data_IF_812775913766
#
_entry.id   IF_812775913766
#
_cell.length_a   1.000
_cell.length_b   1.000
_cell.length_c   1.000
_cell.angle_alpha   90.00
_cell.angle_beta   90.00
_cell.angle_gamma   90.00
#
_symmetry.space_group_name_H-M   'P 1'
#
loop_
_entity.id
_entity.type
_entity.pdbx_description
1 polymer ?
#
# COMPACT_ATOMS: atom_id res chain seq x y z
N UNK A 1 -5.07 0.48 6.68
CA UNK A 1 -3.07 0.41 5.90
C UNK A 1 -2.93 1.66 5.99
N UNK A 2 -1.78 2.13 5.97
CA UNK A 2 -0.92 3.19 5.72
C UNK A 2 0.15 2.66 5.12
N UNK A 3 0.87 3.27 3.75
CA UNK A 3 1.73 2.84 2.84
C UNK A 3 1.87 4.03 1.63
N UNK A 4 2.95 3.40 1.13
CA UNK A 4 3.10 4.31 -0.14
C UNK A 4 2.55 3.74 -1.27
N UNK A 5 2.74 4.26 -2.65
CA UNK A 5 1.45 3.42 -4.01
C UNK A 5 2.97 2.60 -4.40
N UNK A 6 2.73 1.24 -4.84
CA UNK A 6 3.96 0.75 -5.34
C UNK A 6 2.47 0.08 -6.98
N UNK A 7 3.04 -0.21 -7.99
CA UNK A 7 2.36 -0.22 -9.13
C UNK A 7 3.48 -0.51 -10.21
N UNK A 8 2.97 -1.99 -10.75
CA UNK A 8 3.52 -3.03 -11.90
C UNK A 8 2.97 -3.23 -13.32
N UNK A 9 3.63 -3.70 -14.13
CA UNK A 9 3.06 -4.21 -15.55
C UNK A 9 2.60 -5.23 -14.93
N UNK A 10 1.40 -5.08 -15.55
CA UNK A 10 0.36 -6.58 -15.23
C UNK A 10 -1.09 -6.32 -14.07
N UNK A 11 -0.68 -5.56 -13.37
CA UNK A 11 -1.69 -5.03 -12.60
C UNK A 11 -2.61 -4.59 -13.56
N UNK A 12 -3.95 -4.30 -13.26
CA UNK A 12 -5.32 -3.77 -13.86
C UNK A 12 -5.63 -2.60 -13.12
N UNK A 13 -6.30 -1.22 -13.96
CA UNK A 13 -6.46 -0.32 -13.44
C UNK A 13 -7.35 0.08 -12.09
N UNK A 14 -7.67 -0.71 -11.59
CA UNK A 14 -8.11 -0.50 -10.58
C UNK A 14 -7.32 -1.49 -9.05
N UNK A 15 -6.24 -1.70 -9.47
CA UNK A 15 -4.63 -2.52 -8.98
C UNK A 15 -3.89 -1.20 -7.88
N UNK A 16 -3.45 -1.64 -7.28
CA UNK A 16 -2.36 -0.83 -6.84
C UNK A 16 -2.03 -1.70 -5.22
N UNK A 17 -0.36 -1.68 -5.18
CA UNK A 17 0.10 -2.28 -3.88
C UNK A 17 -0.07 -1.11 -2.73
N UNK A 18 -0.65 -1.08 -1.80
CA UNK A 18 -0.07 -0.28 -0.89
C UNK A 18 1.22 -0.88 0.30
N UNK A 19 1.97 -0.14 0.10
CA UNK A 19 3.20 -1.09 0.50
C UNK A 19 4.21 -0.12 1.53
N UNK A 20 5.25 -1.08 2.18
CA UNK A 20 5.66 -0.25 2.90
C UNK A 20 7.65 -1.31 3.07
N UNK A 21 8.22 -0.44 3.13
CA UNK A 21 9.77 -1.09 3.19
C UNK A 21 9.78 -2.08 4.34
N UNK A 22 10.39 -3.16 4.57
CA UNK A 22 10.40 -4.23 5.22
C UNK A 22 12.08 -4.24 4.89
N UNK A 23 13.00 -3.68 6.46
CA UNK A 23 14.63 -3.89 6.50
C UNK A 23 14.70 -4.84 7.54
N UNK A 24 15.63 -5.81 7.70
CA UNK A 24 15.87 -6.55 8.50
C UNK A 24 17.23 -6.13 9.44
N UNK A 25 18.25 -5.82 8.51
CA UNK A 25 19.66 -5.74 9.07
C UNK A 25 19.96 -3.98 8.35
N UNK A 26 19.89 -4.40 7.48
CA UNK A 26 20.48 -2.77 6.59
C UNK A 26 19.84 -2.34 5.36
N UNK A 27 20.23 -1.24 4.85
CA UNK A 27 19.10 -0.66 3.62
C UNK A 27 19.42 -1.08 2.27
N UNK A 28 20.55 -2.66 2.40
CA UNK A 28 20.71 -3.38 1.20
C UNK A 28 19.99 -4.44 1.14
N UNK A 29 19.39 -4.86 2.42
CA UNK A 29 18.22 -5.98 2.23
C UNK A 29 16.73 -5.15 2.11
N UNK A 30 16.47 -4.14 2.21
CA UNK A 30 15.19 -3.18 1.64
C UNK A 30 14.44 -4.57 1.02
N UNK A 31 13.51 -4.80 1.59
CA UNK A 31 12.44 -5.23 0.60
C UNK A 31 10.77 -4.82 0.33
N UNK A 32 10.14 -4.42 -0.34
CA UNK A 32 8.37 -4.39 -0.14
C UNK A 32 7.41 -5.32 0.42
N UNK A 33 6.84 -5.22 0.77
CA UNK A 33 5.71 -6.10 1.85
C UNK A 33 4.61 -4.83 1.44
N UNK A 34 3.45 -5.64 1.20
CA UNK A 34 2.37 -4.80 0.97
C UNK A 34 1.11 -5.81 1.43
N UNK A 35 0.02 -5.16 0.33
CA UNK A 35 -1.51 -5.89 0.29
C UNK A 35 -1.61 -5.35 -1.28
N UNK A 36 -1.48 -6.33 -1.83
CA UNK A 36 -2.53 -5.84 -3.34
C UNK A 36 -4.12 -5.60 -2.96
N UNK A 37 -4.35 -4.13 -3.49
CA UNK A 37 -5.35 -3.04 -3.04
C UNK A 37 -6.13 -2.87 -4.28
N UNK A 38 -7.71 -3.21 -4.15
CA UNK A 38 -8.47 -3.18 -5.11
C UNK A 38 -9.56 -2.04 -4.98
N UNK A 39 -9.68 -0.68 -6.31
CA UNK A 39 -10.99 -0.15 -5.92
C UNK A 39 -10.91 0.42 -7.32
N UNK A 40 -12.03 1.55 -7.42
CA UNK A 40 -11.83 2.25 -8.67
C UNK A 40 -11.22 3.24 -9.09
N UNK A 41 -10.42 3.72 -8.14
CA UNK A 41 -9.55 4.91 -8.26
C UNK A 41 -8.23 5.03 -8.21
N UNK A 42 -7.80 3.74 -8.30
CA UNK A 42 -6.41 3.14 -8.04
C UNK A 42 -5.54 3.77 -8.91
N UNK A 43 -5.93 3.73 -10.52
CA UNK A 43 -5.40 4.31 -11.24
C UNK A 43 -4.93 5.87 -11.67
N UNK A 44 -5.47 6.64 -11.05
CA UNK A 44 -5.33 7.83 -10.56
C UNK A 44 -4.37 8.56 -9.47
N UNK A 45 -4.10 7.33 -8.57
CA UNK A 45 -3.15 7.32 -7.75
C UNK A 45 -1.90 7.31 -8.04
N UNK A 46 -0.75 8.48 -7.94
CA UNK A 46 0.40 8.01 -8.66
C UNK A 46 1.40 7.25 -7.80
N UNK A 47 2.15 6.65 -8.23
CA UNK A 47 3.61 6.09 -7.67
C UNK A 47 4.37 6.74 -6.67
N UNK A 48 4.72 5.92 -5.53
CA UNK A 48 5.81 6.74 -3.95
C UNK A 48 4.41 7.64 -3.45
N UNK A 49 3.69 7.78 -3.63
CA UNK A 49 2.36 8.27 -3.16
C UNK A 49 2.11 7.37 -1.77
N UNK A 50 1.86 8.39 -0.68
CA UNK A 50 1.91 7.69 0.90
C UNK A 50 0.05 7.87 0.69
N UNK A 51 -0.39 7.40 1.13
CA UNK A 51 -2.28 7.15 0.90
C UNK A 51 -2.36 6.35 2.30
N UNK A 52 -3.23 6.26 2.68
CA UNK A 52 -4.11 5.46 3.76
C UNK A 52 -5.67 4.93 3.42
N UNK A 53 -5.68 3.61 3.33
CA UNK A 53 -6.67 3.06 3.06
C UNK A 53 -6.98 2.24 3.92
N UNK A 54 -9.01 1.89 4.08
CA UNK A 54 -9.64 1.05 4.95
C UNK A 54 -10.47 0.20 4.30
N UNK A 55 -10.75 -0.80 4.27
CA UNK A 55 -11.57 -1.91 3.32
C UNK A 55 -11.42 -3.19 4.21
N UNK A 56 -12.03 -4.41 3.58
CA UNK A 56 -11.71 -5.66 4.05
C UNK A 56 -11.04 -6.64 3.10
N UNK A 57 -10.44 -7.21 3.93
CA UNK A 57 -9.46 -8.30 3.38
C UNK A 57 -10.28 -9.37 3.13
N UNK A 58 -10.26 -9.90 1.96
CA UNK A 58 -10.74 -11.00 0.80
C UNK A 58 -9.31 -12.02 0.07
N UNK A 59 -10.07 -13.12 0.22
CA UNK A 59 -9.18 -14.03 -0.76
C UNK A 59 -9.04 -13.56 -2.07
N UNK A 60 -7.87 -13.45 -3.18
CA UNK A 60 -8.16 -13.12 -4.27
C UNK A 60 -6.55 -13.87 -4.95
N UNK A 61 -6.28 -13.41 -6.20
CA UNK A 61 -5.50 -13.80 -6.94
C UNK A 61 -4.27 -13.11 -7.73
N UNK A 62 -3.37 -13.42 -8.35
CA UNK A 62 -2.62 -12.47 -8.80
C UNK A 62 -1.52 -13.70 -9.56
N UNK A 63 -1.23 -13.51 -10.96
CA UNK A 63 -1.28 -14.62 -12.09
C UNK A 63 -0.69 -15.31 -11.82
N UNK A 64 -2.02 -16.13 -10.84
CA UNK A 64 -2.43 -17.65 -10.94
C UNK A 64 -2.59 -17.91 -9.30
N UNK A 65 -1.62 -17.25 -8.61
CA UNK A 65 -1.15 -17.27 -7.50
C UNK A 65 -2.25 -17.00 -6.34
N UNK A 66 -2.72 -17.65 -5.47
CA UNK A 66 -3.86 -17.10 -4.40
C UNK A 66 -2.76 -15.81 -3.32
N UNK A 67 -3.67 -15.15 -3.48
CA UNK A 67 -2.86 -14.00 -2.21
C UNK A 67 -3.97 -13.49 -1.25
N UNK A 68 -4.16 -12.85 -0.05
CA UNK A 68 -4.93 -11.68 0.60
C UNK A 68 -5.20 -10.17 -0.52
N UNK A 69 -6.36 -9.79 -0.76
CA UNK A 69 -6.45 -8.83 -1.41
C UNK A 69 -6.95 -7.85 -0.75
N UNK A 70 -6.88 -6.54 0.00
CA UNK A 70 -7.93 -5.61 0.31
C UNK A 70 -9.02 -4.83 -0.51
N UNK A 71 -10.28 -4.85 -0.46
CA UNK A 71 -11.32 -4.30 -1.11
C UNK A 71 -11.26 -2.87 -0.42
N UNK A 72 -10.75 -1.99 -0.99
CA UNK A 72 -10.91 -0.70 -0.22
C UNK A 72 -12.38 -0.32 -0.30
N UNK A 73 -12.67 0.23 0.78
CA UNK A 73 -13.93 1.03 0.31
C UNK A 73 -13.67 2.86 0.84
N UNK A 74 -12.65 2.87 1.14
CA UNK A 74 -11.90 4.45 1.76
C UNK A 74 -10.72 4.43 1.38
N UNK A 75 -10.28 6.03 1.21
CA UNK A 75 -8.74 6.02 0.93
C UNK A 75 -8.48 7.43 1.09
N UNK A 76 -7.46 8.35 1.26
CA UNK A 76 -7.18 9.20 1.96
C UNK A 76 -5.35 9.41 0.94
N UNK A 77 -5.56 10.58 0.65
CA UNK A 77 -3.52 10.91 -0.01
C UNK A 77 -3.60 11.50 1.30
N UNK A 78 -1.59 10.98 1.91
CA UNK A 78 -1.37 11.45 3.01
C UNK A 78 -0.62 12.41 2.34
N UNK A 79 0.14 13.78 3.49
CA UNK A 79 1.39 14.41 3.01
C UNK A 79 2.60 13.46 3.31
N UNK A 80 3.26 13.95 3.14
CA UNK A 80 4.89 13.21 2.89
C UNK A 80 5.61 13.60 3.84
N UNK A 81 5.62 12.81 5.69
CA UNK A 81 5.84 13.23 6.75
C UNK A 81 4.70 12.92 8.10
N UNK A 82 5.56 11.85 8.42
CA UNK A 82 4.15 11.72 9.65
C UNK A 82 4.39 12.55 10.51
N UNK A 83 3.95 13.56 10.64
CA UNK A 83 3.61 14.38 12.31
C UNK A 83 2.95 13.73 13.35
N UNK A 84 3.29 11.89 13.80
CA UNK A 84 2.32 11.61 14.49
C UNK A 84 3.35 11.54 15.33
N UNK A 85 4.27 11.47 16.07
CA UNK A 85 5.32 11.33 16.85
C UNK A 85 6.31 12.72 18.16
N UNK A 86 5.43 14.05 17.91
CA UNK A 86 6.26 14.63 18.78
C UNK A 86 5.17 14.89 19.79
N UNK A 87 4.38 14.26 20.73
CA UNK A 87 3.54 14.17 21.38
C UNK A 87 3.73 12.69 22.61
N UNK A 88 4.85 12.52 23.08
CA UNK A 88 5.05 11.61 24.26
C UNK A 88 6.42 11.21 24.23
N UNK A 89 7.10 12.54 24.61
CA UNK A 89 8.41 12.62 25.13
C UNK A 89 8.82 14.11 25.92
N UNK A 90 7.52 14.12 27.17
CA UNK A 90 8.22 14.71 28.41
C UNK A 90 7.47 13.79 29.13
#
# INVERSE_FOLDING_TARGET
MYGFVYKEDGFTENQLVVSRFLVTHCIADAGLIGFLSEFPDAAKIEKDKWIKIEGIIESGSYMGNPLPVIKVSKWEEMKEGIKDNEKSRD
#
